data_IF_838615714341
#
_entry.id   IF_838615714341
#
_cell.length_a   1.000
_cell.length_b   1.000
_cell.length_c   1.000
_cell.angle_alpha   90.00
_cell.angle_beta   90.00
_cell.angle_gamma   90.00
#
_symmetry.space_group_name_H-M   'P 1'
#
loop_
_entity.id
_entity.type
_entity.pdbx_description
1 polymer ?
#
# COMPACT_ATOMS: atom_id res chain seq x y z
N UNK A 1 2.15 -8.79 -13.19
CA UNK A 1 2.66 -10.05 -12.44
C UNK A 1 3.13 -9.91 -10.92
N UNK A 2 3.15 -10.48 -9.98
CA UNK A 2 3.77 -10.21 -8.53
C UNK A 2 4.61 -11.88 -8.23
N UNK A 3 5.89 -11.63 -8.11
CA UNK A 3 6.93 -12.66 -7.60
C UNK A 3 7.37 -12.65 -6.07
N UNK A 4 7.42 -13.46 -5.19
CA UNK A 4 7.34 -13.41 -3.61
C UNK A 4 9.14 -14.07 -4.16
N UNK A 5 10.00 -12.78 -3.46
CA UNK A 5 11.68 -13.96 -3.54
C UNK A 5 12.53 -13.21 -2.11
N UNK A 6 13.21 -14.24 -1.90
CA UNK A 6 14.34 -13.75 -0.62
C UNK A 6 15.32 -13.23 -0.88
N UNK A 7 15.75 -12.42 -0.42
CA UNK A 7 17.33 -12.07 0.14
C UNK A 7 17.99 -11.60 1.32
N UNK A 8 18.76 -12.06 1.48
CA UNK A 8 19.68 -11.89 2.89
C UNK A 8 18.90 -12.37 3.58
N UNK A 9 18.10 -13.25 4.11
CA UNK A 9 17.01 -13.76 4.85
C UNK A 9 15.59 -13.36 4.54
N UNK A 10 15.85 -12.45 4.52
CA UNK A 10 14.42 -11.53 4.66
C UNK A 10 13.29 -11.22 2.75
N UNK A 11 12.22 -11.75 3.01
CA UNK A 11 11.25 -11.90 2.14
C UNK A 11 10.89 -10.51 1.43
N UNK A 12 10.35 -10.21 0.14
CA UNK A 12 9.92 -9.34 -0.56
C UNK A 12 9.07 -9.69 -1.76
N UNK A 13 8.64 -8.76 -1.77
CA UNK A 13 7.31 -8.92 -2.99
C UNK A 13 7.53 -7.68 -4.31
N UNK A 14 7.77 -8.39 -5.40
CA UNK A 14 8.30 -7.82 -6.13
C UNK A 14 6.81 -7.43 -7.52
N UNK A 15 5.76 -6.34 -7.43
CA UNK A 15 5.06 -6.70 -8.52
C UNK A 15 5.04 -5.79 -9.78
N UNK A 16 5.27 -6.00 -11.09
CA UNK A 16 5.00 -5.23 -12.10
C UNK A 16 3.81 -5.18 -12.85
N UNK A 17 3.57 -4.05 -12.48
CA UNK A 17 2.01 -3.46 -13.47
C UNK A 17 2.58 -2.43 -14.62
N UNK A 18 1.91 -2.71 -15.66
CA UNK A 18 2.16 -1.52 -17.07
C UNK A 18 3.44 -0.74 -17.19
N UNK A 19 4.67 -2.35 -17.31
CA UNK A 19 5.86 -1.94 -17.22
C UNK A 19 6.51 -1.01 -16.54
N UNK A 20 5.76 -0.55 -15.07
CA UNK A 20 6.40 -0.01 -13.76
C UNK A 20 6.48 -1.07 -12.84
N UNK A 21 8.08 -1.61 -12.73
CA UNK A 21 8.26 -2.66 -11.28
C UNK A 21 8.38 -1.69 -9.83
N UNK A 22 7.93 -2.46 -9.07
CA UNK A 22 8.10 -2.05 -7.32
C UNK A 22 8.43 -3.08 -6.77
N UNK A 23 9.46 -3.05 -6.10
CA UNK A 23 9.50 -4.04 -4.78
C UNK A 23 9.49 -3.61 -3.61
N UNK A 24 8.86 -4.48 -2.29
CA UNK A 24 8.59 -3.92 -1.23
C UNK A 24 9.22 -5.01 -0.32
N UNK A 25 10.01 -4.56 1.04
CA UNK A 25 10.48 -5.74 2.05
C UNK A 25 8.92 -6.15 2.87
N UNK A 26 8.62 -7.52 3.00
CA UNK A 26 7.76 -7.90 3.48
C UNK A 26 7.93 -7.88 5.43
N UNK A 27 9.81 -7.40 5.63
CA UNK A 27 10.01 -7.25 7.05
C UNK A 27 10.08 -9.00 7.77
N UNK A 28 9.86 -9.73 6.98
CA UNK A 28 9.95 -11.34 7.28
C UNK A 28 11.15 -12.05 7.16
N UNK A 29 11.52 -12.83 8.03
CA UNK A 29 12.34 -14.35 7.76
C UNK A 29 11.06 -15.14 7.30
N UNK A 30 10.05 -15.41 7.53
CA UNK A 30 8.95 -16.66 7.85
C UNK A 30 8.19 -16.32 6.21
N UNK A 31 8.22 -17.61 5.41
CA UNK A 31 7.75 -18.08 4.41
C UNK A 31 5.97 -17.85 4.58
N UNK A 32 5.75 -18.50 5.77
CA UNK A 32 4.00 -18.65 6.03
C UNK A 32 3.72 -17.04 6.23
N UNK A 33 4.30 -16.48 7.16
CA UNK A 33 3.96 -14.91 7.25
C UNK A 33 3.85 -13.91 5.79
N UNK A 34 4.99 -14.50 5.15
CA UNK A 34 5.82 -13.75 3.79
C UNK A 34 3.81 -13.83 2.62
N UNK A 35 3.98 -15.21 2.69
CA UNK A 35 2.31 -15.35 1.80
C UNK A 35 1.15 -14.94 2.49
N UNK A 36 0.89 -15.07 4.01
CA UNK A 36 -0.49 -13.74 4.31
C UNK A 36 -0.22 -12.63 4.26
N UNK A 37 0.69 -11.50 4.43
CA UNK A 37 1.33 -10.44 4.08
C UNK A 37 0.92 -10.14 2.58
N UNK A 38 1.71 -11.08 1.35
CA UNK A 38 1.36 -11.09 -0.20
C UNK A 38 -0.03 -10.58 -0.47
N UNK A 39 -1.00 -10.97 0.11
CA UNK A 39 -2.42 -10.56 -0.23
C UNK A 39 -2.32 -9.45 -0.44
N UNK A 40 -2.19 -8.33 1.38
CA UNK A 40 -2.51 -7.60 1.74
C UNK A 40 -1.04 -6.33 1.03
N UNK A 41 -0.26 -6.74 0.84
CA UNK A 41 0.93 -5.69 0.24
C UNK A 41 1.18 -5.55 -1.23
N UNK A 42 0.23 -6.56 -1.43
CA UNK A 42 -0.18 -6.36 -3.20
C UNK A 42 -1.31 -5.57 -3.55
N UNK A 43 -2.67 -5.64 -2.98
CA UNK A 43 -3.55 -4.61 -3.23
C UNK A 43 -2.55 -2.86 -3.23
N UNK A 44 -1.88 -3.00 -2.17
CA UNK A 44 -1.35 -1.99 -1.56
C UNK A 44 -0.58 -1.13 -2.74
N UNK A 45 0.21 -1.93 -3.27
CA UNK A 45 1.03 -1.85 -4.11
C UNK A 45 0.68 -1.37 -5.42
N UNK A 46 -0.38 -2.23 -5.94
CA UNK A 46 -1.78 -2.14 -6.85
C UNK A 46 -2.38 -0.30 -6.83
N UNK A 47 -2.69 -0.05 -5.85
CA UNK A 47 -3.55 0.87 -5.90
C UNK A 47 -2.63 2.17 -5.87
N UNK A 48 -1.16 2.02 -5.14
CA UNK A 48 -0.35 3.12 -5.61
C UNK A 48 0.25 3.01 -6.79
N UNK A 49 0.38 2.29 -7.73
CA UNK A 49 0.96 2.17 -9.62
C UNK A 49 -0.33 2.33 -10.10
N UNK A 50 -1.50 2.28 -9.85
CA UNK A 50 -2.60 2.38 -10.54
C UNK A 50 -3.37 3.71 -10.14
N UNK A 51 -2.39 4.85 -9.21
CA UNK A 51 -2.45 6.29 -8.56
C UNK A 51 -3.97 5.89 -8.12
N UNK A 52 -4.74 5.20 -8.41
CA UNK A 52 -5.88 5.20 -7.47
C UNK A 52 -5.49 4.83 -5.95
N UNK A 53 -4.96 5.16 -5.08
CA UNK A 53 -4.71 5.73 -3.91
C UNK A 53 -4.86 6.98 -3.79
N UNK A 54 -6.26 7.00 -3.05
CA UNK A 54 -7.12 7.90 -2.94
C UNK A 54 -6.30 8.66 -1.80
N UNK A 55 -5.24 9.63 -2.11
CA UNK A 55 -3.93 10.37 -1.07
C UNK A 55 -5.37 11.13 -0.43
N UNK A 56 -5.78 10.73 0.55
CA UNK A 56 -6.40 11.34 1.76
C UNK A 56 -5.29 12.33 1.24
N UNK A 57 -5.97 13.69 1.08
CA UNK A 57 -5.12 15.14 0.51
C UNK A 57 -4.35 15.15 2.32
N UNK A 58 -3.18 15.55 1.93
CA UNK A 58 -2.02 15.98 2.97
C UNK A 58 -2.80 17.07 3.62
N UNK A 59 -3.39 17.21 3.96
CA UNK A 59 -4.40 18.57 4.82
C UNK A 59 -3.61 18.35 6.01
N UNK A 60 -3.40 19.99 6.25
CA UNK A 60 -2.91 20.30 7.65
C UNK A 60 -3.89 19.99 8.58
N UNK A 61 -4.12 19.75 9.99
CA UNK A 61 -5.18 19.72 10.67
C UNK A 61 -6.60 20.76 11.11
N UNK A 62 -5.51 21.58 10.56
CA UNK A 62 -6.75 23.22 10.21
C UNK A 62 -7.71 22.77 9.22
N UNK A 63 -7.00 22.14 8.14
CA UNK A 63 -7.61 22.14 6.84
C UNK A 63 -8.79 20.91 7.06
N UNK A 64 -8.61 20.18 7.97
CA UNK A 64 -8.90 18.81 8.07
C UNK A 64 -10.50 18.97 9.04
N UNK A 65 -10.49 19.86 10.27
CA UNK A 65 -11.42 20.41 10.91
C UNK A 65 -12.05 21.26 9.85
N UNK A 66 -11.75 22.11 9.36
CA UNK A 66 -12.34 22.84 8.56
C UNK A 66 -13.49 22.07 7.92
N UNK A 67 -13.43 21.06 6.93
CA UNK A 67 -13.95 20.35 5.97
C UNK A 67 -14.97 19.50 7.01
N UNK A 68 -14.55 19.26 7.81
CA UNK A 68 -15.38 17.95 8.87
C UNK A 68 -16.26 19.29 9.16
N UNK A 69 -16.03 19.73 9.53
CA UNK A 69 -17.26 21.18 10.19
C UNK A 69 -18.17 21.71 9.25
N UNK A 70 -17.34 21.40 7.85
CA UNK A 70 -18.40 22.41 6.53
C UNK A 70 -19.35 21.15 6.10
N UNK A 71 -19.02 19.72 6.28
CA UNK A 71 -19.99 18.52 5.70
C UNK A 71 -21.35 18.35 7.05
N UNK A 72 -21.86 18.29 6.07
CA UNK A 72 -23.41 17.87 6.89
C UNK A 72 -23.61 16.37 7.65
N UNK A 73 -23.22 16.38 8.92
CA UNK A 73 -22.90 15.13 9.26
C UNK A 73 -24.61 14.55 10.12
N UNK A 74 -25.94 14.89 9.62
CA UNK A 74 -27.03 14.74 9.70
C UNK A 74 -27.20 13.65 8.61
N UNK A 75 -26.94 12.33 9.04
CA UNK A 75 -27.49 11.02 8.49
C UNK A 75 -27.26 9.70 9.62
#
# INVERSE_FOLDING_TARGET
MASLYKNKGVWYLAITHNGNRKCQSLKTKDIKVAKQLKSYVKSAIIAELSRLTIRNKNLEFSELVERFLKEDHAK
#
